data_IF_883096110111
#
_entry.id   IF_883096110111
#
_cell.length_a   1.000
_cell.length_b   1.000
_cell.length_c   1.000
_cell.angle_alpha   90.00
_cell.angle_beta   90.00
_cell.angle_gamma   90.00
#
_symmetry.space_group_name_H-M   'P 1'
#
loop_
_entity.id
_entity.type
_entity.pdbx_description
1 polymer ?
#
# COMPACT_ATOMS: atom_id res chain seq x y z
N UNK A 1 3.44 12.59 6.53
CA UNK A 1 3.80 11.35 6.18
C UNK A 1 2.65 11.08 5.06
N UNK A 2 3.26 10.96 3.31
CA UNK A 2 2.44 10.90 2.94
C UNK A 2 1.94 9.40 3.07
N UNK A 3 0.79 9.20 2.12
CA UNK A 3 0.32 7.51 2.35
C UNK A 3 1.46 6.86 1.79
N UNK A 4 2.24 7.08 0.62
CA UNK A 4 3.14 6.39 -0.03
C UNK A 4 4.40 6.26 0.83
N UNK A 5 4.72 7.32 1.88
CA UNK A 5 5.65 6.96 2.49
C UNK A 5 4.84 6.17 4.07
N UNK A 6 3.90 5.88 4.25
CA UNK A 6 3.69 5.14 5.29
C UNK A 6 3.57 3.26 4.61
N UNK A 7 3.19 3.16 3.48
CA UNK A 7 3.01 2.04 2.79
C UNK A 7 4.43 1.50 3.02
N UNK A 8 5.60 2.22 2.12
CA UNK A 8 6.97 2.02 2.25
C UNK A 8 7.67 1.57 3.16
N UNK A 9 7.06 2.22 4.48
CA UNK A 9 7.67 1.95 6.30
C UNK A 9 6.79 0.59 6.61
N UNK A 10 6.36 0.75 6.16
CA UNK A 10 5.67 -0.67 6.90
C UNK A 10 5.75 -1.95 6.08
N UNK A 11 6.04 -1.54 4.45
CA UNK A 11 6.45 -3.03 3.62
C UNK A 11 8.05 -3.28 4.15
N UNK A 12 8.52 -2.43 4.64
CA UNK A 12 10.25 -2.45 5.24
C UNK A 12 10.21 -3.10 6.52
N UNK A 13 9.29 -2.28 6.82
CA UNK A 13 9.16 -2.86 8.62
C UNK A 13 8.88 -4.57 8.80
N UNK A 14 8.05 -5.27 7.73
CA UNK A 14 7.57 -6.19 7.93
C UNK A 14 8.69 -7.22 6.90
N UNK A 15 9.58 -6.76 6.49
CA UNK A 15 10.41 -7.56 5.15
C UNK A 15 9.13 -7.75 4.02
N UNK A 16 8.10 -7.17 3.68
CA UNK A 16 7.14 -7.61 2.42
C UNK A 16 7.79 -7.11 1.17
N UNK A 17 8.34 -8.25 0.33
CA UNK A 17 8.18 -7.74 -1.11
C UNK A 17 7.34 -7.42 -1.92
N UNK A 18 7.70 -6.55 -2.83
CA UNK A 18 6.43 -6.03 -3.94
C UNK A 18 5.77 -6.71 -4.36
N UNK A 19 6.41 -7.99 -4.78
CA UNK A 19 5.77 -9.24 -4.95
C UNK A 19 4.30 -9.91 -4.70
N UNK A 20 5.19 -10.08 -2.82
CA UNK A 20 4.18 -10.35 -1.89
C UNK A 20 3.04 -9.09 -1.79
N UNK A 21 3.67 -8.05 -1.94
CA UNK A 21 2.54 -6.73 -1.81
C UNK A 21 1.63 -7.25 -2.92
N UNK A 22 2.33 -7.22 -4.29
CA UNK A 22 1.03 -7.18 -5.35
C UNK A 22 -0.15 -8.46 -5.13
N UNK A 23 0.33 -10.12 -4.51
CA UNK A 23 -0.24 -11.13 -4.11
C UNK A 23 -1.43 -10.78 -3.14
N UNK A 24 -0.80 -9.48 -2.18
CA UNK A 24 -1.86 -9.33 -1.15
C UNK A 24 -2.61 -8.08 -1.80
N UNK A 25 -3.08 -7.28 -2.75
CA UNK A 25 -3.59 -6.51 -3.11
C UNK A 25 -4.54 -7.22 -4.56
N UNK A 26 -4.03 -7.71 -5.11
CA UNK A 26 -4.86 -8.23 -6.29
C UNK A 26 -3.97 -9.72 -7.16
N UNK A 27 -4.34 -9.23 -8.13
CA UNK A 27 -3.78 -10.84 -9.17
C UNK A 27 -2.54 -10.10 -10.19
N UNK A 28 -2.53 -8.94 -9.94
CA UNK A 28 -1.46 -8.76 -11.00
C UNK A 28 -0.29 -7.88 -9.91
N UNK A 29 1.11 -8.74 -10.79
CA UNK A 29 2.98 -8.83 -10.23
C UNK A 29 2.78 -7.50 -10.12
N UNK A 30 2.75 -6.76 -11.14
CA UNK A 30 3.03 -5.07 -11.01
C UNK A 30 2.34 -4.57 -10.47
N UNK A 31 1.32 -4.32 -9.59
CA UNK A 31 0.51 -3.96 -8.72
C UNK A 31 1.50 -3.32 -7.69
N UNK A 32 2.11 -4.47 -7.12
CA UNK A 32 3.09 -3.78 -5.61
C UNK A 32 4.25 -2.53 -6.22
N UNK A 33 4.45 -2.86 -6.73
CA UNK A 33 6.03 -1.91 -7.78
C UNK A 33 4.66 -0.59 -8.45
N UNK A 34 4.04 -0.67 -8.59
CA UNK A 34 3.32 0.72 -9.26
C UNK A 34 2.96 1.52 -7.92
N UNK A 35 2.37 0.69 -6.81
CA UNK A 35 1.84 1.83 -5.63
C UNK A 35 3.22 2.04 -5.01
N UNK A 36 4.64 1.14 -4.52
CA UNK A 36 5.29 1.53 -4.35
C UNK A 36 6.03 2.54 -4.95
N UNK A 37 5.79 3.04 -6.13
CA UNK A 37 6.52 3.95 -6.95
C UNK A 37 5.32 5.28 -6.95
N UNK A 38 4.13 5.62 -6.38
CA UNK A 38 3.19 5.87 -6.52
C UNK A 38 2.61 6.32 -7.99
N UNK A 39 2.84 6.16 -9.01
CA UNK A 39 1.86 5.63 -10.57
C UNK A 39 0.70 5.08 -10.22
N UNK A 40 0.54 4.47 -9.06
CA UNK A 40 -0.78 3.99 -8.82
C UNK A 40 -1.29 4.58 -7.80
N UNK A 41 -2.48 4.69 -7.43
CA UNK A 41 -3.31 5.39 -6.51
C UNK A 41 -3.98 4.17 -5.51
N UNK A 42 -3.97 4.04 -4.33
CA UNK A 42 -4.74 3.63 -3.39
C UNK A 42 -5.73 3.40 -3.33
N UNK A 43 -6.82 2.54 -3.70
CA UNK A 43 -8.09 2.81 -3.62
C UNK A 43 -8.76 2.52 -1.96
N UNK A 44 -10.19 2.31 -2.14
CA UNK A 44 -10.55 2.15 -0.74
C UNK A 44 -10.30 0.68 0.25
N UNK A 45 -10.41 -0.07 -1.07
CA UNK A 45 -10.42 -1.78 -1.30
C UNK A 45 -8.76 -2.03 -0.74
N UNK A 46 -8.17 -1.73 -1.43
CA UNK A 46 -6.16 -1.64 -1.06
C UNK A 46 -6.00 -1.43 0.75
N UNK A 47 -6.86 0.36 0.64
CA UNK A 47 -6.57 0.51 2.03
C UNK A 47 -6.97 -0.45 3.16
N UNK A 48 -7.80 -0.83 2.90
CA UNK A 48 -9.01 -1.67 3.79
C UNK A 48 -7.57 -3.15 4.69
N UNK A 49 -7.35 -3.61 2.94
CA UNK A 49 -7.00 -4.80 2.91
C UNK A 49 -5.01 -4.95 3.59
N UNK A 50 -4.42 -3.56 3.20
CA UNK A 50 -3.74 -2.60 3.97
C UNK A 50 -3.50 -2.97 5.27
N UNK A 51 -4.35 -2.18 5.80
CA UNK A 51 -4.80 -2.11 6.82
C UNK A 51 -5.16 -3.19 8.03
N UNK A 52 -5.72 -3.84 7.37
CA UNK A 52 -6.12 -5.29 7.87
C UNK A 52 -4.47 -6.11 8.49
N UNK A 53 -3.64 -6.36 7.16
CA UNK A 53 -2.54 -7.20 6.80
C UNK A 53 -1.16 -6.29 8.13
N UNK A 54 -1.08 -4.83 8.64
CA UNK A 54 -0.46 -4.20 9.17
C UNK A 54 -0.72 -4.22 10.75
N UNK A 55 -2.16 -3.73 11.02
CA UNK A 55 -2.85 -3.91 12.15
C UNK A 55 -2.86 -2.53 12.31
N UNK A 56 -3.07 -1.59 11.35
CA UNK A 56 -3.12 0.16 11.87
C UNK A 56 -4.54 0.35 11.31
N UNK A 57 -4.69 1.77 11.19
CA UNK A 57 -6.09 2.04 10.77
C UNK A 57 -5.89 2.52 9.28
N UNK A 58 -7.03 2.25 8.35
CA UNK A 58 -7.01 2.80 7.29
C UNK A 58 -7.17 3.95 6.43
N UNK A 59 -7.51 5.13 7.65
CA UNK A 59 -7.62 6.73 7.00
C UNK A 59 -6.10 6.59 6.87
N UNK A 60 -4.62 6.41 6.86
CA UNK A 60 -3.71 6.45 6.84
C UNK A 60 -3.24 6.03 5.37
N UNK A 61 -4.10 4.95 4.76
CA UNK A 61 -3.75 4.75 3.14
C UNK A 61 -4.77 5.79 2.43
N UNK A 62 -5.46 6.41 2.93
CA UNK A 62 -6.54 7.16 2.15
C UNK A 62 -6.28 8.46 2.09
N UNK A 63 -5.18 9.14 2.84
CA UNK A 63 -4.80 10.63 2.61
C UNK A 63 -4.53 11.22 0.60
N UNK A 64 -5.11 11.10 0.06
CA UNK A 64 -5.28 11.45 -0.77
C UNK A 64 -4.31 12.81 -1.27
N UNK A 65 -3.28 12.82 -2.14
CA UNK A 65 -2.60 13.70 -2.35
C UNK A 65 -3.76 14.30 -3.17
N UNK A 66 -4.09 15.47 -3.11
CA UNK A 66 -4.71 16.80 -3.80
C UNK A 66 -3.62 16.96 -4.59
N UNK A 67 -3.41 17.17 -5.69
CA UNK A 67 -2.22 17.83 -6.46
C UNK A 67 -2.95 19.39 -6.78
#
# INVERSE_FOLDING_TARGET
>A
MDTFDALRFLVEQNNITGRELARLLGKDESLGAKLLSGERSITVEHAVTLAKRFGVKPDIFLNLRIS
#
